data_IF_363195846534
#
_entry.id   IF_363195846534
#
_cell.length_a   1.000
_cell.length_b   1.000
_cell.length_c   1.000
_cell.angle_alpha   90.00
_cell.angle_beta   90.00
_cell.angle_gamma   90.00
#
_symmetry.space_group_name_H-M   'P 1'
#
loop_
_entity.id
_entity.type
_entity.pdbx_description
1 polymer ?
#
# COMPACT_ATOMS: atom_id res chain seq x y z
N UNK A 1 16.72 30.74 0.12
CA UNK A 1 15.45 29.66 -0.85
C UNK A 1 14.41 30.07 -1.24
N UNK A 2 14.54 30.35 -2.53
CA UNK A 2 12.97 31.23 -3.43
C UNK A 2 11.79 29.70 -3.29
N UNK A 3 10.49 30.09 -2.69
CA UNK A 3 9.56 29.21 -2.58
C UNK A 3 8.70 28.79 -3.89
N UNK A 4 9.10 30.34 -4.86
CA UNK A 4 7.99 30.25 -6.29
C UNK A 4 9.01 28.68 -7.22
N UNK A 5 10.23 28.98 -6.80
CA UNK A 5 10.97 27.88 -7.70
C UNK A 5 10.82 26.61 -6.99
N UNK A 6 10.60 26.56 -5.77
CA UNK A 6 9.94 25.48 -5.18
C UNK A 6 8.53 24.95 -5.70
N UNK A 7 7.90 25.56 -5.31
CA UNK A 7 6.84 25.40 -6.03
C UNK A 7 6.65 25.21 -7.61
N UNK A 8 7.47 25.75 -8.49
CA UNK A 8 7.41 25.81 -9.73
C UNK A 8 8.24 24.17 -10.18
N UNK A 9 9.26 23.65 -9.53
CA UNK A 9 9.85 22.60 -9.05
C UNK A 9 8.52 21.11 -8.73
N UNK A 10 7.85 21.25 -8.12
CA UNK A 10 6.72 20.45 -7.56
C UNK A 10 5.31 19.96 -8.88
N UNK A 11 5.25 21.53 -9.12
CA UNK A 11 4.08 22.19 -10.90
C UNK A 11 5.21 21.20 -11.61
N UNK A 12 6.00 21.00 -12.19
CA UNK A 12 6.63 20.24 -13.06
C UNK A 12 6.77 18.66 -13.21
N UNK A 13 7.51 18.29 -12.06
CA UNK A 13 7.55 16.74 -11.68
C UNK A 13 6.39 16.38 -11.44
N UNK A 14 4.69 16.70 -10.95
CA UNK A 14 3.51 16.37 -10.87
C UNK A 14 2.86 16.25 -12.56
N UNK A 15 3.23 17.40 -13.34
CA UNK A 15 2.89 17.42 -14.81
C UNK A 15 3.66 16.75 -15.68
N UNK A 16 4.63 15.49 -15.28
CA UNK A 16 5.88 14.66 -16.27
C UNK A 16 6.49 15.78 -17.20
N UNK A 17 6.17 16.53 -17.57
CA UNK A 17 7.35 17.24 -18.62
C UNK A 17 6.71 19.08 -18.56
N UNK A 18 7.60 19.58 -18.89
CA UNK A 18 7.85 21.42 -19.09
C UNK A 18 6.36 21.94 -19.71
N UNK A 19 5.77 20.96 -20.70
CA UNK A 19 4.75 21.87 -21.49
C UNK A 19 3.15 21.69 -20.88
N UNK A 20 2.98 20.42 -20.13
CA UNK A 20 2.35 20.08 -19.27
C UNK A 20 2.17 21.30 -18.25
N UNK A 21 3.21 21.36 -17.70
CA UNK A 21 3.18 21.96 -16.71
C UNK A 21 2.94 23.51 -16.67
N UNK A 22 3.63 24.06 -18.11
CA UNK A 22 3.43 25.58 -18.30
C UNK A 22 2.06 25.41 -19.01
N UNK A 23 0.90 24.49 -19.40
CA UNK A 23 -0.38 24.89 -19.53
C UNK A 23 -1.16 24.92 -18.60
N UNK A 24 -0.40 24.04 -16.93
CA UNK A 24 -1.62 23.60 -15.66
C UNK A 24 -0.74 25.32 -15.38
N UNK A 25 -0.08 26.20 -15.71
CA UNK A 25 0.62 27.32 -14.46
C UNK A 25 -0.12 28.67 -15.68
N UNK A 26 -1.17 28.45 -16.35
CA UNK A 26 -1.06 29.71 -17.71
C UNK A 26 -0.06 30.15 -18.30
N UNK A 27 1.26 29.47 -18.74
CA UNK A 27 2.54 30.05 -18.39
C UNK A 27 2.95 29.62 -20.37
N UNK A 28 3.87 30.61 -21.08
CA UNK A 28 4.71 29.91 -21.95
C UNK A 28 5.75 28.56 -21.35
N UNK A 29 6.09 27.46 -22.18
CA UNK A 29 7.04 26.52 -22.34
C UNK A 29 8.66 27.08 -22.02
N UNK A 30 8.86 28.08 -22.84
CA UNK A 30 9.94 29.19 -22.40
C UNK A 30 9.67 29.55 -21.14
N UNK A 31 9.04 30.17 -20.54
CA UNK A 31 8.97 30.81 -19.01
C UNK A 31 9.01 29.92 -18.13
N UNK A 32 8.50 29.03 -18.07
CA UNK A 32 8.56 27.91 -16.98
C UNK A 32 10.29 27.10 -17.27
N UNK A 33 10.53 26.82 -18.61
CA UNK A 33 12.10 26.32 -19.00
C UNK A 33 13.37 27.71 -17.79
N UNK A 34 12.62 28.71 -18.12
CA UNK A 34 13.52 30.18 -17.40
C UNK A 34 13.77 30.18 -16.00
N UNK A 35 12.77 29.73 -15.76
CA UNK A 35 12.17 30.02 -14.18
C UNK A 35 13.23 28.90 -13.37
N UNK A 36 12.88 28.09 -14.18
CA UNK A 36 13.38 26.54 -13.66
C UNK A 36 15.25 26.49 -13.25
N UNK A 37 15.60 27.26 -14.83
CA UNK A 37 17.21 27.42 -14.83
C UNK A 37 17.80 28.44 -13.62
N UNK A 38 16.50 29.35 -13.58
CA UNK A 38 17.21 30.62 -12.77
C UNK A 38 17.27 29.70 -11.14
N UNK A 39 16.36 28.78 -10.70
CA UNK A 39 16.02 28.18 -9.55
C UNK A 39 17.14 27.40 -9.75
N UNK A 40 17.46 26.36 -10.58
CA UNK A 40 18.58 25.67 -10.43
C UNK A 40 20.11 26.26 -10.19
N UNK A 41 19.91 27.68 -11.03
CA UNK A 41 21.71 28.52 -10.92
C UNK A 41 21.56 29.35 -9.42
N UNK A 42 20.44 29.08 -8.35
CA UNK A 42 20.38 29.92 -7.36
C UNK A 42 20.82 28.29 -6.22
N UNK A 43 20.10 27.30 -6.44
CA UNK A 43 21.02 26.02 -5.74
C UNK A 43 22.21 25.89 -6.27
N UNK A 44 22.35 26.32 -7.25
CA UNK A 44 24.08 25.66 -7.94
C UNK A 44 24.04 24.10 -8.45
N UNK A 45 22.43 23.80 -8.57
CA UNK A 45 22.82 22.25 -9.38
C UNK A 45 21.68 21.82 -10.18
N UNK A 46 21.78 21.19 -11.12
CA UNK A 46 20.60 20.58 -11.53
C UNK A 46 19.49 20.28 -10.75
N UNK A 47 18.21 20.06 -10.81
CA UNK A 47 17.36 19.56 -10.17
C UNK A 47 16.47 18.31 -11.17
N UNK A 48 16.42 18.40 -12.56
CA UNK A 48 15.69 18.14 -13.06
C UNK A 48 17.08 17.22 -14.71
N UNK A 49 16.90 15.95 -14.68
CA UNK A 49 17.46 15.79 -15.77
C UNK A 49 16.24 16.00 -17.36
N UNK A 50 16.56 16.59 -18.37
CA UNK A 50 16.08 16.60 -19.37
C UNK A 50 15.82 15.78 -20.18
N UNK A 51 14.68 14.87 -20.64
CA UNK A 51 14.87 13.73 -22.12
C UNK A 51 14.03 14.56 -22.75
N UNK A 52 14.04 14.44 -24.48
CA UNK A 52 13.35 14.82 -25.19
C UNK A 52 11.61 15.04 -24.69
N UNK A 53 11.47 13.69 -24.13
CA UNK A 53 9.62 13.49 -23.91
C UNK A 53 9.53 13.86 -22.14
N UNK A 54 11.07 13.35 -21.41
CA UNK A 54 10.01 13.56 -20.26
C UNK A 54 11.03 14.54 -19.20
N UNK A 55 10.85 14.42 -17.92
CA UNK A 55 11.68 14.79 -16.96
C UNK A 55 11.53 14.14 -15.72
N UNK A 56 13.04 13.83 -15.76
CA UNK A 56 13.35 13.12 -14.62
C UNK A 56 13.70 13.89 -13.43
N UNK A 57 13.76 13.83 -12.24
CA UNK A 57 14.33 14.77 -11.35
C UNK A 57 15.46 13.63 -10.63
N UNK A 58 16.78 14.56 -10.62
CA UNK A 58 17.58 14.21 -9.94
C UNK A 58 17.02 13.81 -7.73
N UNK A 59 18.65 13.12 -8.01
CA UNK A 59 18.00 12.84 -6.24
C UNK A 59 17.67 14.26 -5.45
N UNK A 60 18.40 15.02 -5.73
CA UNK A 60 18.18 16.87 -4.97
C UNK A 60 16.81 17.21 -5.30
N UNK A 61 17.02 16.71 -6.80
CA UNK A 61 15.15 17.20 -6.90
C UNK A 61 14.07 16.27 -6.71
N UNK A 62 14.17 15.19 -6.14
CA UNK A 62 13.64 14.21 -5.69
C UNK A 62 13.23 14.93 -3.80
N UNK A 63 14.43 15.21 -3.04
CA UNK A 63 14.66 15.91 -1.90
C UNK A 63 13.56 17.14 -2.06
N UNK A 64 13.63 18.22 -3.21
CA UNK A 64 13.32 19.59 -2.91
C UNK A 64 12.08 19.13 -3.24
N UNK A 65 11.41 18.25 -4.17
CA UNK A 65 10.08 18.05 -4.13
C UNK A 65 9.66 17.67 -3.15
N UNK A 66 9.60 16.90 -2.38
CA UNK A 66 9.13 16.55 -0.92
C UNK A 66 8.77 17.30 -0.34
N UNK A 67 9.97 18.34 0.06
CA UNK A 67 9.61 19.66 0.85
C UNK A 67 8.87 20.78 0.35
N UNK A 68 9.05 20.44 -0.89
CA UNK A 68 8.17 21.73 -1.85
C UNK A 68 6.26 21.30 -1.44
N UNK A 69 6.31 20.01 -1.85
CA UNK A 69 5.21 19.39 -1.15
C UNK A 69 4.66 19.90 0.01
N UNK A 70 5.21 19.36 0.99
CA UNK A 70 4.85 19.64 2.58
C UNK A 70 4.65 21.27 2.63
N UNK A 71 5.30 22.04 2.10
CA UNK A 71 5.71 23.50 2.20
C UNK A 71 3.80 24.11 1.52
N UNK A 72 3.38 23.23 0.54
CA UNK A 72 2.29 23.74 0.01
C UNK A 72 1.48 23.16 0.55
N UNK A 73 1.45 21.93 1.01
CA UNK A 73 0.43 21.39 2.17
C UNK A 73 0.14 22.43 3.27
N UNK A 74 1.09 22.74 3.69
CA UNK A 74 0.84 23.63 5.13
C UNK A 74 0.44 25.08 4.65
N UNK A 75 0.56 25.47 3.42
CA UNK A 75 -0.34 27.02 3.13
C UNK A 75 -1.52 26.72 2.66
N UNK A 76 -2.00 25.34 1.85
CA UNK A 76 -3.49 24.87 1.96
C UNK A 76 -3.52 24.48 3.52
N UNK A 77 -3.34 24.16 4.29
CA UNK A 77 -4.14 24.03 5.85
C UNK A 77 -4.46 25.47 6.32
N UNK A 78 -3.53 26.38 6.23
CA UNK A 78 -3.25 27.67 6.58
C UNK A 78 -4.82 28.47 6.18
N UNK A 79 -4.85 28.37 4.62
CA UNK A 79 -6.09 28.71 3.93
C UNK A 79 -7.35 27.83 4.44
N UNK A 80 -7.46 26.45 4.69
CA UNK A 80 -8.58 25.68 5.26
C UNK A 80 -8.89 26.45 6.59
N UNK A 81 -7.69 26.30 7.22
CA UNK A 81 -8.18 27.09 8.49
C UNK A 81 -8.96 28.80 8.52
N UNK A 82 -8.87 29.22 7.86
CA UNK A 82 -9.22 30.55 7.33
C UNK A 82 -10.64 30.06 6.95
N UNK A 83 -11.07 29.20 6.25
CA UNK A 83 -12.03 29.09 5.63
C UNK A 83 -13.23 28.01 6.49
N UNK A 84 -12.66 27.74 7.34
CA UNK A 84 -13.37 26.68 8.59
C UNK A 84 -14.71 26.68 8.68
N UNK A 85 -15.15 27.83 8.71
CA UNK A 85 -16.35 28.38 9.34
C UNK A 85 -17.27 27.53 8.25
N UNK A 86 -18.03 26.62 8.24
CA UNK A 86 -19.02 26.32 7.38
C UNK A 86 -19.13 25.40 5.91
N UNK A 87 -17.67 25.32 5.63
CA UNK A 87 -17.42 24.78 4.30
C UNK A 87 -17.27 22.80 4.33
N UNK A 88 -17.43 22.09 3.26
CA UNK A 88 -17.63 20.90 3.13
C UNK A 88 -16.21 20.81 2.69
N UNK A 89 -15.55 19.45 3.56
CA UNK A 89 -14.14 18.91 3.30
C UNK A 89 -13.76 18.93 2.00
N UNK A 90 -13.28 19.63 1.22
CA UNK A 90 -12.33 19.62 0.05
C UNK A 90 -10.42 19.19 -0.07
N UNK A 91 -10.44 18.58 -1.21
CA UNK A 91 -8.61 18.34 -1.03
C UNK A 91 -8.31 17.19 -2.02
N UNK A 92 -7.22 17.16 -2.12
CA UNK A 92 -6.37 16.11 -3.15
C UNK A 92 -5.87 14.92 -2.13
N UNK A 93 -6.18 13.70 -1.74
CA UNK A 93 -5.19 12.88 -0.71
C UNK A 93 -4.44 11.64 -1.68
N UNK A 94 -3.28 11.80 -1.75
CA UNK A 94 -2.48 10.85 -2.19
C UNK A 94 -2.15 9.47 -1.73
N UNK A 95 -2.03 8.37 -1.97
CA UNK A 95 -1.88 7.19 -0.83
C UNK A 95 -1.62 6.23 -1.84
N UNK A 96 -0.84 5.36 -1.20
CA UNK A 96 -0.58 3.70 -2.17
C UNK A 96 -1.01 2.83 -1.03
N UNK A 97 -1.38 1.92 -1.01
CA UNK A 97 -2.00 0.64 -0.84
C UNK A 97 -1.36 -0.37 -1.59
N UNK A 98 -1.68 -1.96 -0.18
CA UNK A 98 -0.61 -3.18 -1.15
C UNK A 98 -1.48 -3.79 -2.24
N UNK A 99 -1.26 -3.51 -3.47
CA UNK A 99 -2.39 -5.09 -4.73
C UNK A 99 -3.02 -5.52 -4.29
N UNK A 100 -2.92 -6.49 -3.43
CA UNK A 100 -3.90 -7.52 -2.72
C UNK A 100 -4.97 -6.96 -1.82
N UNK A 101 -4.18 -6.77 -0.79
CA UNK A 101 -5.23 -6.18 0.25
C UNK A 101 -6.00 -4.75 -0.32
N UNK A 102 -5.42 -3.73 -0.74
CA UNK A 102 -6.03 -3.00 -1.48
C UNK A 102 -6.82 -3.04 -2.16
N UNK A 103 -6.58 -4.09 -3.12
CA UNK A 103 -8.09 -4.26 -4.03
C UNK A 103 -9.00 -4.98 -3.22
N UNK A 104 -8.93 -6.15 -2.84
CA UNK A 104 -10.27 -6.61 -2.20
C UNK A 104 -11.02 -6.53 -0.47
N UNK A 105 -10.09 -5.51 -0.44
CA UNK A 105 -10.70 -5.24 0.88
C UNK A 105 -10.70 -3.80 1.57
N UNK A 106 -10.08 -2.96 0.62
CA UNK A 106 -9.90 -1.04 0.95
C UNK A 106 -10.47 -0.49 0.00
N UNK A 107 -10.71 -1.78 -1.15
CA UNK A 107 -11.49 -0.65 -2.24
C UNK A 107 -12.92 -0.15 -2.08
N UNK A 108 -13.79 -0.98 -1.23
CA UNK A 108 -14.75 -0.62 -0.50
C UNK A 108 -14.94 0.47 0.25
N UNK A 109 -14.28 0.83 1.27
CA UNK A 109 -13.86 1.63 2.45
C UNK A 109 -13.28 2.51 1.63
N UNK A 110 -12.72 3.25 1.17
CA UNK A 110 -12.21 4.00 -0.27
C UNK A 110 -13.64 4.63 -0.89
N UNK A 111 -13.92 3.92 -1.76
CA UNK A 111 -15.07 4.40 -2.54
C UNK A 111 -16.41 4.76 -1.81
N UNK A 112 -16.67 4.13 -0.34
CA UNK A 112 -17.00 4.46 0.67
C UNK A 112 -17.13 6.00 1.23
N UNK A 113 -15.85 5.68 1.70
CA UNK A 113 -15.44 7.49 1.93
C UNK A 113 -15.38 8.70 0.81
N UNK A 114 -15.70 8.23 -0.26
CA UNK A 114 -15.48 9.13 -1.86
C UNK A 114 -17.54 9.80 -1.77
N UNK A 115 -17.93 8.91 -1.65
CA UNK A 115 -19.52 9.08 -1.09
C UNK A 115 -19.70 10.06 0.07
N UNK A 116 -19.23 9.94 1.02
CA UNK A 116 -19.51 10.37 2.14
C UNK A 116 -18.92 11.86 1.86
N UNK A 117 -17.47 12.26 1.69
CA UNK A 117 -16.85 13.13 0.91
C UNK A 117 -16.81 13.62 -0.62
N UNK A 118 -17.22 14.41 -1.33
CA UNK A 118 -17.57 14.25 -2.53
C UNK A 118 -16.54 15.34 -3.09
N UNK A 119 -16.33 16.33 -1.93
CA UNK A 119 -15.47 17.32 -1.95
C UNK A 119 -13.60 16.62 -2.11
N UNK A 120 -13.73 15.65 -1.98
CA UNK A 120 -12.33 15.30 -1.81
C UNK A 120 -11.98 14.06 -3.27
N UNK A 121 -10.99 14.55 -3.55
CA UNK A 121 -10.38 13.70 -4.82
C UNK A 121 -9.27 12.56 -4.08
N UNK A 122 -9.47 11.37 -4.49
CA UNK A 122 -8.44 10.31 -4.11
C UNK A 122 -7.63 9.99 -5.47
N UNK A 123 -5.81 9.74 -5.34
CA UNK A 123 -5.27 9.78 -6.05
C UNK A 123 -4.67 8.27 -5.29
N UNK A 124 -4.84 7.12 -5.67
CA UNK A 124 -4.43 5.71 -5.26
C UNK A 124 -4.09 5.05 -5.63
N UNK A 125 -2.63 4.80 -5.22
CA UNK A 125 -1.53 3.93 -5.86
C UNK A 125 -1.60 2.15 -5.69
N UNK A 126 -1.61 1.28 -6.43
CA UNK A 126 -1.57 -0.14 -5.76
C UNK A 126 -0.38 -0.51 -5.97
N UNK A 127 0.48 -0.24 -4.94
CA UNK A 127 1.61 -0.67 -4.72
C UNK A 127 2.46 -1.05 -3.28
N UNK A 128 3.45 -2.13 -2.92
CA UNK A 128 3.83 -3.13 -1.95
C UNK A 128 5.26 -2.18 -1.71
N UNK A 129 5.94 -1.44 -2.16
CA UNK A 129 7.37 -0.34 -1.91
C UNK A 129 6.86 0.27 -1.20
N UNK A 130 7.64 0.91 -0.55
CA UNK A 130 7.70 2.10 0.92
C UNK A 130 8.51 3.50 0.04
N UNK A 131 8.96 3.27 -1.17
CA UNK A 131 9.88 4.13 -1.64
C UNK A 131 8.56 5.74 -2.30
N UNK A 132 7.67 5.37 -3.24
CA UNK A 132 6.84 6.76 -3.01
C UNK A 132 6.47 7.14 -1.54
N UNK A 133 6.23 6.81 -0.44
CA UNK A 133 6.33 7.58 0.50
C UNK A 133 7.33 8.36 1.01
N UNK A 134 8.66 7.46 1.03
CA UNK A 134 9.95 8.12 1.40
C UNK A 134 10.22 9.46 0.36
N UNK A 135 10.25 9.27 -0.81
CA UNK A 135 10.27 10.18 -2.13
C UNK A 135 8.98 11.17 -1.83
N UNK A 136 8.33 11.09 -0.91
CA UNK A 136 7.00 11.82 -0.86
C UNK A 136 6.03 12.18 -1.94
N UNK A 137 5.98 11.33 -2.75
CA UNK A 137 4.86 11.13 -4.01
C UNK A 137 3.37 10.86 -3.07
N UNK A 138 3.31 10.19 -2.26
CA UNK A 138 1.84 10.43 -1.83
C UNK A 138 2.30 10.50 -0.11
N UNK A 139 0.72 10.94 0.73
CA UNK A 139 0.71 11.35 1.70
C UNK A 139 0.97 10.27 3.00
N UNK A 140 0.26 9.44 2.37
CA UNK A 140 0.32 8.33 3.49
C UNK A 140 0.05 7.33 2.54
N UNK A 141 0.79 5.82 3.63
CA UNK A 141 0.72 4.67 2.99
C UNK A 141 0.42 3.72 3.92
N UNK A 142 -0.25 2.17 3.18
CA UNK A 142 -0.51 1.32 3.75
C UNK A 142 0.00 0.27 3.37
N UNK A 143 0.46 -0.78 4.62
CA UNK A 143 1.76 -1.49 3.96
C UNK A 143 1.34 -3.01 4.92
N UNK A 144 1.54 -4.11 4.47
CA UNK A 144 1.73 -4.89 5.25
C UNK A 144 3.19 -5.76 5.32
N UNK A 145 3.34 -5.48 6.84
CA UNK A 145 5.04 -5.95 7.39
C UNK A 145 5.11 -6.24 8.48
N UNK A 146 6.20 -7.05 8.93
CA UNK A 146 6.31 -7.41 10.04
C UNK A 146 6.78 -6.13 11.38
N UNK A 147 7.69 -5.34 10.70
CA UNK A 147 8.09 -4.34 11.32
C UNK A 147 8.37 -3.05 10.42
N UNK A 148 7.64 -1.96 11.06
CA UNK A 148 7.42 -0.33 10.15
C UNK A 148 9.20 0.34 10.41
N UNK A 149 9.47 0.95 9.42
CA UNK A 149 11.09 1.74 10.03
C UNK A 149 10.65 2.67 10.74
N UNK A 150 11.62 3.06 11.28
CA UNK A 150 11.70 4.08 12.62
C UNK A 150 11.51 5.14 12.46
N UNK A 151 11.87 5.19 10.91
CA UNK A 151 11.83 6.78 10.12
C UNK A 151 10.52 7.40 9.87
N UNK A 152 9.68 6.43 10.30
CA UNK A 152 8.19 6.72 9.62
C UNK A 152 7.22 6.63 11.04
N UNK A 153 6.24 7.61 11.17
CA UNK A 153 5.03 7.22 11.85
C UNK A 153 4.07 6.03 11.50
N UNK A 154 4.04 4.64 12.54
CA UNK A 154 3.36 3.57 12.05
C UNK A 154 1.82 3.72 12.94
N UNK A 155 1.20 3.45 12.44
CA UNK A 155 -0.46 3.33 13.38
C UNK A 155 -0.62 2.34 12.64
N UNK A 156 -0.57 1.18 13.57
CA UNK A 156 -1.15 -0.54 13.79
C UNK A 156 -2.89 -0.56 13.13
N UNK A 157 -3.33 -0.87 11.83
CA UNK A 157 -4.63 -1.34 11.26
C UNK A 157 -5.12 -2.59 11.87
N UNK A 158 -4.30 -4.10 11.73
CA UNK A 158 -4.61 -4.76 12.16
C UNK A 158 -3.46 -6.02 11.73
N UNK A 159 -4.20 -7.15 12.18
CA UNK A 159 -3.09 -8.60 11.75
C UNK A 159 -3.65 -9.24 10.70
N UNK A 160 -2.83 -9.41 9.71
CA UNK A 160 -2.77 -10.16 8.26
C UNK A 160 -2.33 -11.79 8.98
N UNK A 161 -3.83 -12.58 9.26
CA UNK A 161 -3.45 -13.89 9.60
C UNK A 161 -3.74 -15.14 7.79
N UNK A 162 -3.35 -16.43 8.49
CA UNK A 162 -2.91 -17.32 7.11
C UNK A 162 -4.00 -18.20 7.43
N UNK A 163 -4.85 -18.42 5.91
CA UNK A 163 -5.33 -19.73 5.95
C UNK A 163 -4.53 -21.12 5.06
N UNK A 164 -5.16 -21.88 5.36
CA UNK A 164 -4.44 -23.04 4.56
C UNK A 164 -6.32 -24.05 4.31
N UNK A 165 -6.37 -23.46 2.99
CA UNK A 165 -7.41 -24.36 1.81
C UNK A 165 -7.62 -24.68 0.87
N UNK A 166 -8.83 -25.77 0.11
CA UNK A 166 -8.63 -25.80 -0.84
C UNK A 166 -10.13 -25.66 -1.40
N UNK A 167 -10.62 -26.35 -2.87
CA UNK A 167 -12.07 -26.88 -2.83
C UNK A 167 -12.40 -28.13 -2.04
N UNK A 168 -14.25 -28.36 -2.46
CA UNK A 168 -13.87 -29.66 -1.66
C UNK A 168 -13.89 -30.35 -2.23
N UNK A 169 -14.15 -30.43 -3.51
CA UNK A 169 -13.83 -31.23 -4.79
C UNK A 169 -12.32 -31.75 -4.47
N UNK A 170 -11.34 -31.13 -4.79
CA UNK A 170 -10.03 -31.15 -4.43
C UNK A 170 -10.11 -32.03 -2.96
N UNK A 171 -10.35 -31.70 -1.78
CA UNK A 171 -10.37 -32.47 -0.41
C UNK A 171 -10.90 -33.67 -0.65
N UNK A 172 -11.74 -34.46 -1.69
CA UNK A 172 -12.41 -35.31 -1.91
C UNK A 172 -11.81 -36.30 -2.29
N UNK A 173 -10.51 -35.53 -3.83
CA UNK A 173 -10.35 -36.41 -4.38
C UNK A 173 -8.45 -36.90 -3.64
N UNK A 174 -8.05 -35.92 -2.85
CA UNK A 174 -6.44 -36.23 -2.23
C UNK A 174 -6.50 -36.28 -0.67
N UNK A 175 -7.67 -36.02 0.24
CA UNK A 175 -7.64 -36.00 1.68
C UNK A 175 -7.75 -35.13 2.35
N UNK A 176 -7.54 -34.83 3.48
CA UNK A 176 -7.48 -33.43 4.52
C UNK A 176 -6.48 -33.81 4.83
N UNK A 177 -5.38 -32.75 4.89
CA UNK A 177 -3.78 -32.72 5.20
C UNK A 177 -4.57 -31.82 6.61
N UNK A 178 -4.09 -32.58 7.43
CA UNK A 178 -4.45 -32.12 9.18
C UNK A 178 -3.16 -31.54 9.90
N UNK A 179 -1.94 -31.54 8.82
CA UNK A 179 -0.46 -31.16 9.51
C UNK A 179 -0.12 -30.04 8.70
N UNK A 180 1.03 -29.72 9.00
CA UNK A 180 2.32 -28.64 8.15
C UNK A 180 2.56 -29.72 7.49
N UNK A 181 3.13 -31.09 8.18
CA UNK A 181 4.12 -32.23 7.10
C UNK A 181 3.41 -32.80 6.32
N UNK A 182 1.50 -33.01 6.54
CA UNK A 182 0.88 -33.54 5.93
C UNK A 182 0.98 -32.68 4.41
N UNK A 183 0.83 -31.13 4.44
CA UNK A 183 0.97 -30.25 3.11
C UNK A 183 2.15 -30.73 2.48
N UNK A 184 3.34 -31.48 2.69
CA UNK A 184 4.16 -32.04 1.79
C UNK A 184 3.19 -32.73 0.05
N UNK A 185 2.97 -33.35 0.99
CA UNK A 185 2.03 -34.63 0.06
C UNK A 185 1.53 -34.56 -1.01
N UNK A 186 0.78 -33.15 -0.80
CA UNK A 186 -0.17 -32.25 -1.96
C UNK A 186 0.60 -31.62 -2.65
N UNK A 187 -0.31 -31.08 -3.93
CA UNK A 187 0.27 -29.71 -4.56
C UNK A 187 -0.28 -28.30 -3.49
N UNK A 188 0.66 -27.45 -3.19
CA UNK A 188 1.15 -26.40 -3.23
C UNK A 188 0.76 -24.89 -3.33
N UNK A 189 0.08 -24.06 -3.44
CA UNK A 189 -0.34 -23.00 -3.79
C UNK A 189 0.14 -21.87 -2.71
N UNK A 190 0.87 -21.04 -2.85
CA UNK A 190 1.65 -20.37 -2.02
C UNK A 190 1.81 -18.74 -2.81
N UNK A 191 2.09 -17.79 -1.63
CA UNK A 191 2.75 -16.50 -2.17
C UNK A 191 3.89 -16.01 -1.85
N UNK A 192 4.71 -15.71 -3.03
CA UNK A 192 6.06 -15.70 -2.84
C UNK A 192 7.10 -15.02 -1.39
N UNK A 193 5.95 -14.97 0.19
CA UNK A 193 6.62 -14.11 0.84
C UNK A 193 6.39 -15.46 1.68
N UNK A 194 5.63 -16.27 1.30
CA UNK A 194 5.92 -17.95 2.09
C UNK A 194 7.18 -18.88 1.74
N UNK A 195 7.51 -17.90 0.35
CA UNK A 195 8.74 -18.89 0.18
C UNK A 195 8.71 -20.23 -0.28
N UNK A 196 9.59 -21.46 0.04
CA UNK A 196 9.91 -22.40 -0.03
C UNK A 196 9.70 -23.14 1.44
N UNK A 197 9.69 -22.50 1.97
CA UNK A 197 9.52 -23.06 3.99
C UNK A 197 8.72 -22.76 4.73
N UNK A 198 7.79 -23.75 5.35
CA UNK A 198 7.20 -23.73 6.39
C UNK A 198 7.68 -23.77 8.16
N UNK A 199 7.17 -22.90 9.03
CA UNK A 199 8.06 -23.00 9.93
C UNK A 199 6.73 -24.09 10.81
N UNK A 200 7.57 -25.42 11.42
CA UNK A 200 6.17 -25.77 12.73
C UNK A 200 7.02 -25.13 14.29
N UNK A 201 5.65 -24.53 14.73
CA UNK A 201 5.51 -24.40 15.71
C UNK A 201 6.22 -25.37 16.86
N UNK A 202 7.44 -25.28 17.48
CA UNK A 202 7.60 -26.29 18.62
C UNK A 202 6.76 -25.93 19.64
N UNK A 203 6.30 -27.57 20.02
CA UNK A 203 5.47 -28.03 20.79
C UNK A 203 6.90 -28.45 21.81
N UNK A 204 5.96 -28.23 23.41
CA UNK A 204 6.56 -28.67 24.47
C UNK A 204 8.37 -28.36 24.55
N UNK A 205 8.58 -26.80 24.38
CA UNK A 205 9.77 -26.24 24.23
C UNK A 205 10.67 -26.65 23.38
N UNK A 206 10.22 -27.78 22.36
CA UNK A 206 11.14 -27.89 20.97
C UNK A 206 11.26 -26.97 20.44
N UNK A 207 12.43 -26.64 19.47
CA UNK A 207 13.02 -25.35 18.03
C UNK A 207 12.13 -25.87 17.41
N UNK A 208 11.98 -24.48 16.42
CA UNK A 208 10.98 -24.39 15.81
C UNK A 208 11.64 -25.09 14.40
N UNK A 209 11.08 -26.43 13.54
CA UNK A 209 12.08 -26.47 12.75
C UNK A 209 11.14 -25.99 10.92
N UNK A 210 12.14 -25.78 10.48
CA UNK A 210 11.85 -25.30 8.77
C UNK A 210 11.59 -26.52 8.05
N UNK A 211 10.23 -26.77 7.71
CA UNK A 211 9.89 -27.43 6.23
C UNK A 211 9.90 -27.19 5.24
N UNK A 212 11.27 -27.25 4.45
CA UNK A 212 10.79 -27.15 3.32
C UNK A 212 10.29 -27.96 2.32
N UNK A 213 8.79 -26.94 1.49
CA UNK A 213 7.87 -27.35 0.45
C UNK A 213 8.29 -27.25 -0.77
N UNK A 214 7.36 -27.42 -1.70
CA UNK A 214 8.11 -27.45 -3.51
C UNK A 214 6.47 -27.01 -3.65
N UNK A 215 6.19 -25.80 -3.97
CA UNK A 215 4.80 -25.49 -4.06
C UNK A 215 4.52 -25.77 -5.36
N UNK A 216 3.35 -25.97 -6.09
CA UNK A 216 3.09 -26.42 -7.45
C UNK A 216 2.94 -24.86 -8.16
N UNK A 217 2.49 -24.03 -7.43
CA UNK A 217 2.14 -22.58 -7.82
C UNK A 217 3.01 -21.61 -6.50
N UNK A 218 3.68 -20.51 -7.06
CA UNK A 218 3.95 -19.41 -6.22
C UNK A 218 4.09 -18.18 -7.18
N UNK A 219 3.76 -17.49 -6.40
CA UNK A 219 2.97 -15.66 -7.30
C UNK A 219 3.07 -14.69 -6.06
N UNK A 220 3.45 -13.73 -6.35
CA UNK A 220 2.98 -12.35 -5.55
C UNK A 220 2.10 -11.68 -5.58
N UNK A 221 1.12 -12.40 -6.72
CA UNK A 221 -0.17 -12.37 -7.11
C UNK A 221 -1.03 -12.88 -6.51
N UNK A 222 -1.49 -12.13 -5.41
CA UNK A 222 -3.03 -12.88 -4.92
C UNK A 222 -4.05 -13.29 -5.68
N UNK A 223 -5.05 -12.55 -6.53
CA UNK A 223 -6.10 -12.48 -7.30
C UNK A 223 -5.93 -14.28 -7.90
N UNK A 224 -4.39 -13.79 -8.36
CA UNK A 224 -3.80 -15.18 -9.58
C UNK A 224 -3.51 -16.06 -8.65
N UNK A 225 -3.11 -16.13 -7.28
CA UNK A 225 -3.29 -17.34 -6.18
C UNK A 225 -4.79 -18.06 -5.78
N UNK A 226 -5.48 -16.68 -6.04
CA UNK A 226 -7.39 -17.36 -5.56
C UNK A 226 -7.83 -18.08 -6.67
N UNK A 227 -7.25 -17.33 -7.92
CA UNK A 227 -8.40 -17.83 -8.90
C UNK A 227 -7.61 -19.47 -9.39
N UNK A 228 -6.55 -19.91 -9.16
CA UNK A 228 -5.50 -21.22 -8.89
C UNK A 228 -6.20 -22.22 -8.15
N UNK A 229 -6.94 -21.51 -6.77
CA UNK A 229 -7.00 -22.58 -5.45
C UNK A 229 -8.51 -22.94 -6.24
N UNK A 230 -9.03 -21.89 -6.38
CA UNK A 230 -11.09 -21.70 -6.70
C UNK A 230 -11.13 -22.60 -7.96
N UNK A 231 -9.68 -23.16 -8.87
CA UNK A 231 -9.77 -24.07 -10.01
C UNK A 231 -9.48 -25.26 -9.29
N UNK A 232 -9.47 -25.70 -8.25
CA UNK A 232 -9.32 -26.73 -7.48
C UNK A 232 -7.30 -27.30 -7.79
N UNK A 233 -6.57 -26.33 -8.32
CA UNK A 233 -4.94 -26.31 -8.62
C UNK A 233 -4.39 -27.64 -7.63
N UNK A 234 -4.58 -27.29 -5.88
CA UNK A 234 -4.29 -27.33 -5.28
C UNK A 234 -4.87 -26.82 -3.27
N UNK A 235 -3.81 -26.84 -2.47
CA UNK A 235 -4.56 -26.35 -1.37
C UNK A 235 -3.74 -24.51 -1.42
N UNK A 236 -4.33 -23.93 -1.27
CA UNK A 236 -3.93 -22.29 -0.92
C UNK A 236 -3.32 -22.40 0.53
N UNK A 237 -2.07 -21.92 0.48
CA UNK A 237 -1.55 -20.97 2.26
C UNK A 237 -1.39 -19.95 1.75
N UNK A 238 -2.51 -19.15 2.43
CA UNK A 238 -2.84 -17.54 1.82
C UNK A 238 -3.33 -16.74 2.99
N UNK A 239 -2.66 -15.26 3.01
CA UNK A 239 -3.99 -14.12 3.54
C UNK A 239 -5.55 -14.40 3.91
N UNK A 240 -6.04 -14.77 5.21
CA UNK A 240 -7.54 -15.37 4.99
C UNK A 240 -8.41 -14.15 4.57
N UNK A 241 -8.41 -13.00 4.28
CA UNK A 241 -8.70 -11.80 3.33
C UNK A 241 -8.91 -12.45 2.18
N UNK A 242 -8.27 -13.02 1.63
CA UNK A 242 -7.83 -13.22 0.21
C UNK A 242 -9.15 -14.11 0.02
N UNK A 243 -9.33 -14.86 1.02
CA UNK A 243 -10.25 -16.20 0.56
C UNK A 243 -11.20 -16.33 1.38
N UNK A 244 -11.99 -14.92 1.80
CA UNK A 244 -12.83 -15.21 3.59
C UNK A 244 -13.91 -15.12 2.60
N UNK A 245 -14.39 -14.69 1.54
CA UNK A 245 -16.07 -14.99 0.54
C UNK A 245 -16.11 -16.20 0.30
N UNK A 246 -15.75 -16.84 -0.16
CA UNK A 246 -14.96 -18.38 -0.60
C UNK A 246 -15.14 -19.52 0.70
N UNK A 247 -14.94 -18.98 2.27
CA UNK A 247 -14.98 -19.82 2.77
C UNK A 247 -15.90 -19.46 3.59
N UNK A 248 -16.98 -18.35 3.24
CA UNK A 248 -17.94 -18.18 4.12
C UNK A 248 -19.30 -18.59 2.99
N UNK A 249 -18.76 -18.84 1.83
CA UNK A 249 -19.61 -19.59 0.75
C UNK A 249 -19.84 -20.54 0.51
N UNK A 250 -18.86 -21.27 1.00
CA UNK A 250 -18.18 -23.01 1.40
C UNK A 250 -17.55 -23.52 -0.43
N UNK A 251 -17.18 -22.59 -1.07
CA UNK A 251 -16.12 -22.39 -2.04
C UNK A 251 -15.28 -23.47 -1.85
N UNK A 252 -14.38 -22.71 -0.49
CA UNK A 252 -13.41 -23.19 -0.53
C UNK A 252 -13.38 -23.73 1.31
N UNK A 253 -13.01 -24.68 1.33
CA UNK A 253 -12.99 -25.14 2.85
C UNK A 253 -11.60 -24.92 3.51
N UNK A 254 -11.70 -24.70 4.92
CA UNK A 254 -10.29 -24.85 5.63
C UNK A 254 -9.68 -26.12 6.06
N UNK A 255 -8.69 -26.27 5.90
CA UNK A 255 -7.95 -27.49 6.21
C UNK A 255 -8.08 -27.44 7.89
N UNK A 256 -7.94 -28.93 8.53
CA UNK A 256 -7.98 -28.97 9.81
C UNK A 256 -6.41 -28.92 10.40
N UNK A 257 -6.34 -28.24 10.25
CA UNK A 257 -4.47 -27.82 11.06
C UNK A 257 -4.72 -27.80 12.59
N UNK A 258 -3.94 -27.81 13.43
CA UNK A 258 -3.82 -27.24 14.36
C UNK A 258 -3.75 -25.93 14.94
N UNK A 259 -4.22 -25.66 15.39
CA UNK A 259 -4.24 -23.76 16.27
C UNK A 259 -3.00 -23.79 15.97
N UNK A 260 -2.89 -21.84 15.27
CA UNK A 260 -1.42 -21.97 15.40
C UNK A 260 -0.18 -22.27 14.38
N UNK A 261 -0.67 -22.84 13.41
CA UNK A 261 0.24 -23.94 13.05
C UNK A 261 0.55 -23.05 11.35
N UNK A 262 0.01 -21.77 11.58
CA UNK A 262 0.63 -21.02 10.74
C UNK A 262 0.60 -19.16 10.86
N UNK A 263 0.69 -19.51 12.07
CA UNK A 263 0.82 -18.32 13.25
C UNK A 263 2.33 -17.18 12.83
N UNK A 264 3.20 -18.55 12.55
CA UNK A 264 5.06 -17.77 11.62
C UNK A 264 4.72 -16.81 10.69
N UNK A 265 3.44 -16.78 9.84
CA UNK A 265 3.27 -16.41 8.55
C UNK A 265 2.68 -15.06 9.11
N UNK A 266 2.07 -14.82 10.29
CA UNK A 266 1.45 -13.47 10.36
C UNK A 266 1.98 -12.38 10.26
N UNK A 267 1.35 -11.66 10.10
CA UNK A 267 2.13 -10.26 9.61
C UNK A 267 0.79 -8.63 10.24
N UNK A 268 1.62 -7.71 9.82
CA UNK A 268 0.65 -6.77 10.80
C UNK A 268 0.77 -5.52 9.09
N UNK A 269 -0.38 -5.36 9.13
CA UNK A 269 -0.92 -4.06 8.81
C UNK A 269 -0.58 -2.64 9.33
N UNK A 270 0.32 -1.43 8.58
CA UNK A 270 0.09 -0.42 9.16
C UNK A 270 0.05 0.61 8.18
N UNK A 271 -0.95 1.84 8.97
CA UNK A 271 -1.07 3.15 7.86
C UNK A 271 0.70 3.71 8.54
N UNK A 272 1.13 3.97 7.55
CA UNK A 272 2.40 4.94 7.66
C UNK A 272 2.79 6.02 6.91
N UNK A 273 3.64 7.26 7.64
CA UNK A 273 3.58 8.35 7.41
C UNK A 273 4.64 8.98 7.66
N UNK A 274 5.13 10.14 7.07
CA UNK A 274 6.31 10.99 7.43
C UNK A 274 6.26 11.69 8.56
N UNK A 275 6.95 11.57 10.01
CA UNK A 275 6.53 12.71 10.51
C UNK A 275 6.72 14.30 10.95
N UNK A 276 6.90 14.60 9.63
CA UNK A 276 7.31 15.87 8.88
C UNK A 276 6.73 16.31 8.36
N UNK A 277 5.47 15.77 8.18
CA UNK A 277 4.16 16.15 7.26
C UNK A 277 3.00 16.59 8.06
N UNK A 278 2.29 18.00 7.46
CA UNK A 278 1.12 18.48 7.94
C UNK A 278 0.39 17.53 7.12
N UNK A 279 -0.60 17.11 8.15
CA UNK A 279 -1.58 16.87 7.63
C UNK A 279 -3.08 17.49 7.58
N UNK A 280 -3.39 17.23 6.07
CA UNK A 280 -4.49 18.34 6.45
C UNK A 280 -5.46 17.77 6.15
N UNK A 281 -6.60 18.36 6.94
CA UNK A 281 -8.12 17.95 7.41
C UNK A 281 -8.60 16.69 6.49
N UNK A 282 -8.50 16.75 5.08
CA UNK A 282 -8.67 16.07 4.51
C UNK A 282 -8.14 14.34 4.49
N UNK A 283 -6.68 14.62 4.69
CA UNK A 283 -5.53 13.39 4.94
C UNK A 283 -5.99 13.00 6.79
N UNK A 284 -6.29 13.57 7.35
CA UNK A 284 -6.39 13.33 8.75
C UNK A 284 -8.28 12.59 8.93
N UNK A 285 -8.99 12.91 8.49
CA UNK A 285 -10.48 12.37 8.08
C UNK A 285 -10.43 11.47 7.38
N UNK A 286 -9.48 10.92 6.78
CA UNK A 286 -9.20 9.72 5.59
C UNK A 286 -8.12 8.50 6.55
N UNK A 287 -7.47 9.13 7.55
CA UNK A 287 -7.26 8.06 8.11
C UNK A 287 -7.54 7.60 9.11
N UNK A 288 -8.59 8.89 9.53
CA UNK A 288 -9.70 8.44 11.03
C UNK A 288 -10.35 7.19 10.60
N UNK A 289 -11.37 7.45 9.33
CA UNK A 289 -11.60 6.72 9.17
C UNK A 289 -11.20 5.37 8.08
N UNK A 290 -9.84 5.14 7.98
CA UNK A 290 -9.84 4.08 7.87
C UNK A 290 -9.25 3.26 9.21
N UNK A 291 -8.99 4.10 10.04
CA UNK A 291 -8.69 3.20 11.17
C UNK A 291 -9.91 2.79 11.92
N UNK A 292 -11.31 3.59 11.73
CA UNK A 292 -12.96 2.86 12.18
C UNK A 292 -13.24 1.89 11.59
N UNK A 293 -12.79 1.97 10.48
CA UNK A 293 -13.15 1.06 9.52
C UNK A 293 -12.16 -0.40 10.06
N UNK A 294 -11.07 -0.33 10.26
CA UNK A 294 -10.02 -1.54 10.29
C UNK A 294 -10.58 -2.17 12.11
N UNK A 295 -11.17 -1.24 12.71
CA UNK A 295 -11.39 -1.22 14.11
C UNK A 295 -12.96 -2.07 13.81
N UNK A 296 -14.08 -1.77 13.13
CA UNK A 296 -15.20 -2.25 13.22
C UNK A 296 -15.09 -3.68 12.65
N UNK A 297 -14.23 -3.81 11.90
CA UNK A 297 -14.25 -5.03 11.14
C UNK A 297 -12.94 -6.63 12.28
N UNK A 298 -12.86 -5.81 13.27
CA UNK A 298 -12.31 -6.53 14.46
C UNK A 298 -10.51 -7.38 13.63
N UNK A 299 -9.91 -6.29 12.94
CA UNK A 299 -8.29 -6.59 12.52
C UNK A 299 -7.84 -5.89 13.41
N UNK A 300 -8.07 -4.87 14.41
CA UNK A 300 -7.57 -5.28 15.92
C UNK A 300 -7.84 -6.35 16.83
N UNK A 301 -7.12 -7.51 16.74
CA UNK A 301 -7.19 -8.24 18.08
C UNK A 301 -6.27 -7.90 18.69
#
# INVERSE_FOLDING_TARGET
>A
MDLGGLSLLVDIIEAGNLSRAAVRLGMSRANVSHRLNQFERQIGQQLLRRTTRQVEPTELGLRLYAHGRAIRQEVMAAAESVDSLGQSLQGTVRLSVPSGYGQLQMSGWLTEFMRMHPGITLEVIFDNDIEDLMQGAVDFAVRVMTEPPESLVACKLGDVLYEACATPQFLAAHGHPDSLLALKRVPLITSALTGQKLRTAGMNGARPTELRIRPRLMSPNFHFLRDAVLQGLGVAVVPRYMVAAELASGALERLPLPPGSLDFLATRQYLLYMPSHYQTRAITTLIDFLREKAEAEGLRG
#
